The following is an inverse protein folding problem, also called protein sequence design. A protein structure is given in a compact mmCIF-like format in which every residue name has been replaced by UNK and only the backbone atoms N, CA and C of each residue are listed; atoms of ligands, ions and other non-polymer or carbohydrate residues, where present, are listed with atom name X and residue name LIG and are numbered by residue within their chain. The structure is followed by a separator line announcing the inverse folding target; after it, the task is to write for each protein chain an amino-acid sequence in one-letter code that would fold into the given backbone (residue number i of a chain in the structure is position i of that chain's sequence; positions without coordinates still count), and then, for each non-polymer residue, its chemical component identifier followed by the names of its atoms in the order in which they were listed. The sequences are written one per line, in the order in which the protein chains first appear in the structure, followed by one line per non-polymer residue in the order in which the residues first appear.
data_IF_037754455488
#
_entry.id   IF_037754455488
#
_cell.length_a   1.000
_cell.length_b   1.000
_cell.length_c   1.000
_cell.angle_alpha   90.00
_cell.angle_beta   90.00
_cell.angle_gamma   90.00
#
_symmetry.space_group_name_H-M   'P 1'
#
loop_
_entity.id
_entity.type
_entity.pdbx_description
1 polymer ?
#
# COMPACT_ATOMS: atom_id res chain seq x y z
N UNK A 1 -1.91 -14.10 12.60
CA UNK A 1 -0.60 -15.28 12.14
C UNK A 1 -0.44 -15.72 13.54
N UNK A 2 0.22 -14.75 14.25
CA UNK A 2 1.43 -14.38 14.98
C UNK A 2 0.91 -15.09 16.30
N UNK A 3 -0.44 -14.82 16.57
CA UNK A 3 -1.30 -15.10 17.80
C UNK A 3 -2.41 -16.70 17.72
N UNK A 4 -2.32 -16.82 16.03
CA UNK A 4 -3.13 -18.07 15.98
C UNK A 4 -4.21 -18.25 16.52
N UNK A 5 -4.73 -19.26 17.10
CA UNK A 5 -6.06 -19.48 17.43
C UNK A 5 -7.02 -18.69 16.96
N UNK A 6 -8.03 -18.45 17.43
CA UNK A 6 -9.50 -17.43 16.97
C UNK A 6 -8.82 -16.94 15.64
N UNK A 7 -7.60 -16.15 15.27
CA UNK A 7 -7.42 -15.44 14.52
C UNK A 7 -7.10 -16.10 12.88
N UNK A 8 -7.06 -17.32 12.90
CA UNK A 8 -7.17 -18.53 11.85
C UNK A 8 -8.23 -19.17 11.83
N UNK A 9 -9.13 -18.96 11.09
CA UNK A 9 -10.31 -19.47 10.66
C UNK A 9 -10.55 -20.05 9.59
N UNK A 10 -11.66 -20.79 9.28
CA UNK A 10 -11.78 -21.74 7.74
C UNK A 10 -13.28 -20.84 7.17
N UNK A 11 -12.68 -20.14 5.72
CA UNK A 11 -13.53 -19.78 5.39
C UNK A 11 -14.91 -20.83 4.59
N UNK A 12 -15.77 -19.82 4.38
CA UNK A 12 -17.07 -21.11 4.11
C UNK A 12 -17.55 -20.06 2.60
N UNK A 13 -18.10 -20.42 1.66
CA UNK A 13 -18.94 -20.03 0.15
C UNK A 13 -19.76 -18.70 0.75
N UNK A 14 -20.55 -18.58 2.00
CA UNK A 14 -21.33 -17.63 2.51
C UNK A 14 -20.08 -16.57 3.14
N UNK A 15 -19.02 -16.37 3.45
CA UNK A 15 -18.17 -16.05 4.04
C UNK A 15 -17.44 -15.21 3.78
N UNK A 16 -17.65 -14.95 1.97
CA UNK A 16 -17.15 -13.67 1.32
C UNK A 16 -18.33 -13.57 0.61
N UNK A 17 -19.57 -13.72 1.27
CA UNK A 17 -20.57 -13.26 0.09
C UNK A 17 -21.01 -11.47 0.84
N UNK A 18 -21.51 -10.45 -0.61
CA UNK A 18 -21.56 -9.12 -0.19
C UNK A 18 -20.57 -8.33 0.39
N UNK A 19 -19.37 -8.57 -0.20
CA UNK A 19 -18.09 -7.70 0.40
C UNK A 19 -17.47 -6.99 -0.98
N UNK A 20 -17.90 -7.70 -2.03
CA UNK A 20 -17.10 -6.98 -2.93
C UNK A 20 -17.32 -5.72 -3.43
N UNK A 21 -17.96 -4.49 -2.66
CA UNK A 21 -18.41 -3.14 -3.00
C UNK A 21 -17.86 -2.38 -1.41
N UNK A 22 -17.49 -3.38 -0.75
CA UNK A 22 -17.25 -2.60 0.28
C UNK A 22 -15.50 -2.49 0.00
N UNK A 23 -15.28 -0.90 0.72
CA UNK A 23 -13.38 -0.82 0.78
C UNK A 23 -13.36 -1.34 2.11
N UNK A 24 -11.79 -1.64 1.73
CA UNK A 24 -10.66 -1.96 3.00
C UNK A 24 -10.98 -3.50 2.85
N UNK A 25 -10.71 -4.15 3.99
CA UNK A 25 -10.70 -5.79 4.30
C UNK A 25 -11.14 -6.15 5.25
N UNK A 26 -12.49 -7.04 4.80
CA UNK A 26 -13.45 -7.85 6.05
C UNK A 26 -12.47 -8.66 7.00
N UNK A 27 -11.25 -8.93 7.06
CA UNK A 27 -10.14 -9.76 7.76
C UNK A 27 -9.41 -8.81 8.39
N UNK A 28 -9.22 -8.11 8.56
CA UNK A 28 -8.58 -6.68 8.87
C UNK A 28 -6.90 -6.60 8.09
N UNK A 29 -6.64 -5.42 8.47
CA UNK A 29 -5.32 -5.34 8.16
C UNK A 29 -4.39 -4.77 9.56
N UNK A 30 -3.11 -5.06 9.54
CA UNK A 30 -2.40 -4.92 11.25
C UNK A 30 -0.75 -4.96 11.01
N UNK A 31 -0.70 -3.61 11.18
CA UNK A 31 1.23 -3.66 11.53
C UNK A 31 1.59 -4.61 12.66
N UNK A 32 2.40 -5.47 12.23
CA UNK A 32 2.99 -6.84 12.97
C UNK A 32 4.10 -6.54 13.31
N UNK A 33 4.35 -5.86 14.35
CA UNK A 33 5.91 -5.65 15.07
C UNK A 33 6.75 -7.31 15.50
N UNK A 34 5.81 -8.27 15.61
CA UNK A 34 6.35 -9.51 16.49
C UNK A 34 6.94 -10.38 15.62
N UNK A 35 6.01 -10.14 13.96
CA UNK A 35 6.82 -10.97 12.29
C UNK A 35 8.05 -10.27 12.21
N UNK A 36 8.42 -8.92 12.77
CA UNK A 36 9.63 -8.42 12.12
C UNK A 36 10.86 -9.36 13.14
N UNK A 37 10.69 -10.36 13.93
CA UNK A 37 11.63 -10.96 14.88
C UNK A 37 11.00 -12.14 14.68
N UNK A 38 12.33 -13.02 14.37
CA UNK A 38 12.52 -14.41 14.23
C UNK A 38 11.66 -15.15 15.23
N UNK A 39 11.23 -14.71 16.93
CA UNK A 39 10.40 -15.32 17.53
C UNK A 39 9.22 -15.47 17.69
N UNK A 40 8.70 -14.39 16.38
CA UNK A 40 7.08 -13.73 15.84
C UNK A 40 6.93 -14.98 15.04
N UNK A 41 7.63 -15.10 13.93
CA UNK A 41 7.82 -16.10 12.37
C UNK A 41 8.23 -17.37 13.30
N UNK A 42 8.02 -17.59 14.10
CA UNK A 42 8.16 -18.97 14.74
C UNK A 42 6.95 -19.35 15.13
N UNK A 43 6.21 -18.30 15.99
CA UNK A 43 5.14 -18.72 16.59
C UNK A 43 4.07 -18.76 15.28
N UNK A 44 4.34 -18.45 14.41
CA UNK A 44 3.51 -17.87 12.89
C UNK A 44 3.65 -19.13 12.16
N UNK A 45 4.47 -19.90 12.22
CA UNK A 45 5.08 -21.31 11.27
C UNK A 45 4.22 -22.37 12.09
N UNK A 46 4.71 -22.24 13.98
CA UNK A 46 3.49 -23.34 14.50
C UNK A 46 2.23 -23.21 14.64
N UNK A 47 1.97 -21.87 14.47
CA UNK A 47 0.36 -22.00 14.57
C UNK A 47 -0.12 -22.50 12.79
N UNK A 48 0.54 -22.41 11.67
CA UNK A 48 0.35 -22.80 10.25
C UNK A 48 0.36 -24.16 11.05
N UNK A 49 1.72 -24.95 11.31
CA UNK A 49 1.59 -26.17 10.83
C UNK A 49 0.06 -27.05 12.20
N UNK A 50 0.15 -26.21 13.20
CA UNK A 50 -0.78 -27.04 13.59
C UNK A 50 -2.36 -27.19 12.84
N UNK A 51 -2.69 -26.24 12.15
CA UNK A 51 -3.31 -26.13 10.77
C UNK A 51 -3.59 -27.10 9.34
N UNK A 52 -2.38 -27.51 9.32
CA UNK A 52 -1.95 -28.47 8.12
C UNK A 52 -1.69 -27.32 7.08
N UNK A 53 -1.96 -25.59 7.37
CA UNK A 53 -1.51 -24.83 6.40
C UNK A 53 0.24 -24.51 5.53
N UNK A 54 0.43 -25.24 4.76
CA UNK A 54 1.55 -24.82 3.92
C UNK A 54 1.36 -24.34 2.69
N UNK A 55 0.15 -23.72 2.26
CA UNK A 55 -0.25 -22.51 1.50
C UNK A 55 -0.69 -21.06 1.71
N UNK A 56 -0.04 -20.27 1.13
CA UNK A 56 0.17 -18.87 1.67
C UNK A 56 -0.09 -17.52 1.03
N UNK A 57 -1.95 -17.23 0.69
CA UNK A 57 -1.90 -15.96 -0.27
C UNK A 57 -1.26 -14.18 0.36
N UNK A 58 -0.68 -13.85 0.38
CA UNK A 58 -0.51 -12.82 1.16
C UNK A 58 -1.15 -11.26 0.26
N UNK A 59 -1.87 -10.75 0.70
CA UNK A 59 -2.25 -9.42 -0.13
C UNK A 59 -2.07 -8.37 0.77
N UNK A 60 -1.15 -7.18 0.68
CA UNK A 60 -0.59 -6.02 0.99
C UNK A 60 0.08 -5.25 0.06
N UNK A 61 1.15 -4.00 0.77
CA UNK A 61 1.85 -3.97 0.39
C UNK A 61 3.02 -4.33 0.06
N UNK A 62 4.44 -3.79 -0.06
CA UNK A 62 6.03 -3.90 -0.56
C UNK A 62 6.44 -4.72 0.73
N UNK A 63 6.24 -3.95 2.08
CA UNK A 63 6.51 -4.24 2.99
C UNK A 63 5.88 -5.81 4.01
N UNK A 64 4.63 -6.17 3.29
CA UNK A 64 4.26 -7.34 3.43
C UNK A 64 4.36 -8.28 2.86
N UNK A 65 4.69 -8.24 0.84
CA UNK A 65 5.40 -9.20 0.70
C UNK A 65 7.18 -9.64 0.60
N UNK A 66 7.50 -8.37 1.37
CA UNK A 66 9.13 -8.63 1.64
C UNK A 66 8.92 -9.52 2.82
N UNK A 67 8.31 -8.97 3.81
CA UNK A 67 7.96 -10.58 4.96
C UNK A 67 7.72 -11.43 4.43
N UNK A 68 6.48 -11.80 3.70
CA UNK A 68 6.29 -13.26 3.10
C UNK A 68 7.55 -14.10 2.64
N UNK A 69 8.29 -13.29 1.88
CA UNK A 69 9.43 -13.24 1.03
C UNK A 69 10.34 -14.01 2.14
N UNK A 70 11.04 -13.25 2.93
CA UNK A 70 11.70 -13.89 4.02
C UNK A 70 11.46 -14.85 5.07
N UNK A 71 9.94 -14.64 5.46
CA UNK A 71 8.98 -16.34 6.03
C UNK A 71 9.87 -17.27 5.35
N UNK A 72 9.20 -17.57 3.56
CA UNK A 72 9.60 -18.70 3.02
C UNK A 72 10.66 -18.98 3.01
N UNK A 73 11.78 -18.22 2.83
CA UNK A 73 13.42 -18.63 3.31
C UNK A 73 14.10 -19.12 4.33
N UNK A 74 13.69 -18.69 5.42
CA UNK A 74 13.65 -19.13 6.74
C UNK A 74 12.95 -20.20 7.32
N UNK A 75 11.76 -20.85 6.46
CA UNK A 75 11.16 -22.04 6.69
C UNK A 75 11.38 -23.15 7.34
N UNK A 76 12.27 -23.67 6.55
CA UNK A 76 12.97 -24.96 6.91
C UNK A 76 13.74 -24.93 8.14
N UNK A 77 14.00 -23.35 8.64
CA UNK A 77 15.29 -23.91 9.48
C UNK A 77 14.39 -22.96 10.72
N UNK A 78 12.95 -22.59 10.62
CA UNK A 78 11.94 -22.41 11.92
C UNK A 78 11.27 -23.81 11.69
N UNK A 79 11.39 -24.56 10.87
CA UNK A 79 11.12 -25.79 11.28
C UNK A 79 11.80 -27.02 12.29
N UNK A 80 12.85 -27.04 11.86
CA UNK A 80 14.14 -27.46 12.59
C UNK A 80 13.85 -27.14 13.84
N UNK A 81 13.86 -25.57 14.13
CA UNK A 81 13.72 -25.10 15.22
C UNK A 81 12.75 -25.51 16.39
N UNK A 82 11.59 -26.03 15.56
CA UNK A 82 10.73 -26.01 16.18
C UNK A 82 10.34 -27.27 16.54
N UNK A 83 11.04 -28.46 15.76
CA UNK A 83 11.52 -29.86 15.59
C UNK A 83 12.52 -30.03 17.54
N UNK A 84 13.39 -29.10 17.14
CA UNK A 84 14.33 -28.99 18.49
C UNK A 84 13.84 -28.91 19.48
N UNK A 85 12.70 -27.97 19.45
CA UNK A 85 11.70 -27.30 21.02
C UNK A 85 11.08 -28.43 21.21
N UNK A 86 10.52 -29.52 20.58
CA UNK A 86 9.49 -30.39 20.83
C UNK A 86 8.00 -29.82 20.61
N UNK A 87 7.76 -28.74 19.48
CA UNK A 87 6.70 -28.17 19.35
C UNK A 87 6.06 -28.79 17.89
N UNK A 88 6.88 -29.31 17.07
CA UNK A 88 6.05 -30.25 16.10
C UNK A 88 6.95 -31.79 16.31
N UNK A 89 6.21 -32.76 15.64
CA UNK A 89 6.69 -34.29 15.34
C UNK A 89 7.65 -34.21 13.72
N UNK A 90 8.75 -34.81 13.95
CA UNK A 90 9.24 -35.41 12.43
C UNK A 90 8.56 -35.57 11.46
N UNK A 91 7.48 -36.45 11.62
CA UNK A 91 6.07 -36.36 10.43
C UNK A 91 5.57 -35.27 10.20
N UNK A 92 5.19 -34.41 10.69
CA UNK A 92 5.00 -32.98 10.68
C UNK A 92 5.73 -32.17 9.89
N UNK A 93 7.54 -32.25 10.28
CA UNK A 93 8.23 -31.43 9.76
C UNK A 93 8.19 -32.08 8.33
N UNK A 94 8.39 -33.57 8.27
CA UNK A 94 8.49 -34.08 6.53
C UNK A 94 7.02 -33.31 5.74
N UNK A 95 6.14 -33.54 6.43
CA UNK A 95 4.89 -33.55 5.70
C UNK A 95 4.91 -31.86 5.28
N UNK A 96 5.40 -31.08 6.00
CA UNK A 96 4.91 -29.76 6.10
C UNK A 96 6.26 -29.07 5.38
N UNK A 97 6.86 -29.50 5.00
CA UNK A 97 8.40 -28.83 4.47
C UNK A 97 8.39 -27.64 3.50
N UNK A 98 7.50 -28.00 2.86
CA UNK A 98 7.54 -27.08 2.11
C UNK A 98 6.42 -26.04 1.95
N UNK A 99 6.57 -24.48 1.81
CA UNK A 99 5.70 -23.57 2.14
C UNK A 99 5.56 -22.33 0.77
N UNK A 100 4.55 -22.63 0.16
CA UNK A 100 4.08 -22.15 -0.83
C UNK A 100 3.60 -20.68 -1.00
N UNK A 101 4.12 -19.81 -1.46
CA UNK A 101 3.74 -18.08 -1.39
C UNK A 101 3.13 -17.97 -2.47
N UNK A 102 1.44 -17.38 -2.35
CA UNK A 102 1.51 -16.52 -3.78
C UNK A 102 1.17 -15.11 -3.12
N UNK A 103 1.53 -14.07 -3.73
CA UNK A 103 1.61 -12.57 -3.18
C UNK A 103 0.69 -11.41 -4.08
N UNK A 104 -0.31 -10.98 -4.08
CA UNK A 104 -0.70 -10.11 -4.58
C UNK A 104 -0.74 -8.25 -4.02
N UNK A 105 -0.19 -7.51 -4.86
CA UNK A 105 -0.12 -6.45 -4.17
C UNK A 105 -1.23 -5.46 -4.48
N UNK A 106 -1.55 -5.24 -2.81
CA UNK A 106 -2.89 -4.54 -2.32
C UNK A 106 -2.45 -2.80 -1.75
N UNK A 107 -1.84 -1.93 -2.58
CA UNK A 107 -1.45 -0.51 -2.44
C UNK A 107 -2.16 0.58 -3.61
N UNK A 108 -2.31 1.31 -2.49
CA UNK A 108 -2.41 2.44 -2.98
C UNK A 108 -1.57 3.44 -3.94
N UNK A 109 -0.50 3.22 -3.38
CA UNK A 109 0.70 4.06 -3.76
C UNK A 109 1.49 3.74 -5.44
N UNK A 110 1.24 2.79 -5.96
CA UNK A 110 1.26 1.51 -7.21
C UNK A 110 2.72 2.12 -6.95
N UNK A 111 3.24 1.81 -5.76
CA UNK A 111 5.15 1.20 -5.50
C UNK A 111 5.97 0.32 -5.71
N UNK A 112 5.42 -0.87 -6.01
CA UNK A 112 5.77 -2.36 -6.21
C UNK A 112 6.22 -2.56 -7.63
N UNK A 113 7.42 -2.27 -7.75
CA UNK A 113 8.05 -2.54 -9.18
C UNK A 113 7.55 -4.53 -9.74
N UNK A 114 7.42 -4.54 -11.21
CA UNK A 114 7.08 -5.76 -11.60
C UNK A 114 5.53 -5.97 -11.56
N UNK A 115 4.71 -4.66 -11.01
CA UNK A 115 3.79 -4.43 -11.74
C UNK A 115 3.39 -3.54 -12.50
N UNK A 116 2.56 -2.96 -12.96
CA UNK A 116 2.05 -1.69 -14.37
C UNK A 116 1.00 -1.11 -12.98
N UNK A 117 0.12 -2.05 -12.64
CA UNK A 117 -0.90 -1.61 -11.24
C UNK A 117 -0.60 -2.28 -10.09
N UNK A 118 -1.47 -1.31 -8.95
CA UNK A 118 -1.67 -2.17 -7.78
C UNK A 118 -3.50 -1.91 -7.55
N UNK A 119 -3.34 -3.17 -6.81
CA UNK A 119 -5.25 -3.12 -6.27
C UNK A 119 -5.23 -2.14 -5.44
N UNK A 120 -5.94 -1.08 -5.43
CA UNK A 120 -6.51 0.01 -4.88
C UNK A 120 -5.99 1.39 -5.35
N UNK A 121 -5.18 1.49 -6.42
CA UNK A 121 -4.50 2.77 -6.86
C UNK A 121 -5.51 3.60 -7.71
N UNK A 122 -6.45 2.62 -8.60
CA UNK A 122 -7.62 3.52 -8.95
C UNK A 122 -8.31 3.88 -8.40
N UNK A 123 -9.50 3.50 -7.29
CA UNK A 123 -10.18 3.69 -6.05
C UNK A 123 -9.84 5.08 -5.52
N UNK A 124 -8.01 5.09 -5.00
CA UNK A 124 -7.34 5.76 -4.28
C UNK A 124 -7.70 7.34 -5.08
N UNK A 125 -6.93 7.51 -6.66
CA UNK A 125 -7.00 8.05 -7.58
C UNK A 125 -8.81 8.96 -7.53
N UNK A 126 -9.66 8.05 -7.92
CA UNK A 126 -10.95 8.40 -8.03
C UNK A 126 -11.39 9.27 -6.59
N UNK A 127 -11.19 8.74 -5.63
CA UNK A 127 -10.93 9.77 -4.35
C UNK A 127 -10.72 10.92 -4.18
N UNK A 128 -9.41 11.21 -4.88
CA UNK A 128 -8.54 12.84 -5.13
C UNK A 128 -9.13 13.18 -6.05
N UNK A 129 -9.55 13.11 -7.08
CA UNK A 129 -10.40 13.67 -8.56
C UNK A 129 -11.85 14.26 -7.61
N UNK A 130 -12.26 12.78 -6.74
CA UNK A 130 -14.10 13.92 -6.22
C UNK A 130 -13.83 14.78 -5.25
N UNK A 131 -12.55 14.69 -4.75
CA UNK A 131 -12.23 15.94 -3.30
C UNK A 131 -11.88 17.24 -4.18
N UNK A 132 -11.10 16.97 -5.67
CA UNK A 132 -10.84 17.86 -5.72
C UNK A 132 -11.47 18.61 -7.01
N UNK A 133 -12.77 18.31 -7.51
CA UNK A 133 -14.16 18.92 -7.80
C UNK A 133 -15.13 19.48 -6.88
N UNK A 134 -14.67 18.54 -5.89
CA UNK A 134 -16.24 19.61 -5.00
C UNK A 134 -15.29 20.70 -4.35
N UNK A 135 -13.71 21.05 -4.71
CA UNK A 135 -12.93 22.18 -4.32
C UNK A 135 -13.47 23.14 -5.03
N UNK A 136 -13.14 22.80 -6.78
CA UNK A 136 -12.94 23.26 -7.74
C UNK A 136 -14.29 25.01 -7.87
N UNK A 137 -15.27 24.42 -7.41
CA UNK A 137 -16.33 25.39 -7.57
C UNK A 137 -16.33 26.64 -6.64
N UNK A 138 -15.68 26.50 -5.33
CA UNK A 138 -14.88 27.14 -4.22
C UNK A 138 -14.12 28.34 -4.55
N UNK A 139 -13.32 27.43 -5.17
CA UNK A 139 -12.00 28.17 -6.10
C UNK A 139 -11.98 29.12 -7.05
N UNK A 140 -13.11 28.81 -8.01
CA UNK A 140 -13.19 29.62 -8.94
C UNK A 140 -13.81 30.40 -8.85
N UNK A 141 -15.16 30.67 -7.79
CA UNK A 141 -15.83 31.67 -7.12
C UNK A 141 -14.97 32.71 -6.54
N UNK A 142 -13.76 32.52 -5.72
CA UNK A 142 -13.14 33.35 -4.85
C UNK A 142 -11.39 33.61 -5.36
N UNK A 143 -11.02 33.08 -6.29
CA UNK A 143 -9.61 33.25 -7.13
C UNK A 143 -8.69 32.82 -6.25
N UNK A 144 -9.19 31.06 -5.79
CA UNK A 144 -8.12 31.14 -4.55
C UNK A 144 -7.23 30.16 -5.37
N UNK A 145 -5.66 29.92 -4.75
CA UNK A 145 -5.01 28.78 -5.35
C UNK A 145 -5.27 27.74 -3.89
N UNK A 146 -5.41 26.27 -4.37
CA UNK A 146 -5.76 25.47 -3.30
C UNK A 146 -4.21 24.76 -3.66
N UNK A 147 -3.40 24.12 -2.53
CA UNK A 147 -2.65 23.16 -2.38
C UNK A 147 -3.09 21.44 -1.64
N UNK A 148 -3.28 20.62 -2.64
CA UNK A 148 -3.99 19.26 -2.29
C UNK A 148 -2.57 18.35 -2.00
N UNK A 149 -2.24 18.39 -0.80
CA UNK A 149 -1.63 17.24 -0.46
C UNK A 149 -2.06 15.65 -0.82
N UNK A 150 -1.41 15.08 -1.22
CA UNK A 150 -1.80 13.16 -1.26
C UNK A 150 -1.01 12.35 -1.10
N UNK A 151 -1.63 11.57 -0.74
CA UNK A 151 -0.68 9.71 -0.28
C UNK A 151 0.47 9.32 -1.17
N UNK A 152 1.02 8.82 -0.66
CA UNK A 152 1.89 8.08 -1.45
C UNK A 152 3.18 7.34 -1.32
N UNK A 153 3.76 8.48 0.21
CA UNK A 153 4.71 8.22 1.00
C UNK A 153 6.35 8.20 0.14
N UNK A 154 6.60 7.32 -0.69
CA UNK A 154 8.04 7.85 -1.23
C UNK A 154 8.09 7.63 -2.66
N UNK A 155 6.45 7.34 -3.44
CA UNK A 155 6.05 7.47 -4.25
C UNK A 155 4.85 8.66 -5.32
N UNK A 156 5.35 9.16 -6.26
CA UNK A 156 4.57 10.44 -6.65
C UNK A 156 3.56 9.50 -7.91
N UNK A 157 3.18 8.23 -7.91
CA UNK A 157 2.19 7.98 -9.03
C UNK A 157 0.89 8.46 -8.81
N UNK A 158 0.73 8.54 -7.67
CA UNK A 158 -0.77 9.06 -7.23
C UNK A 158 -1.08 10.95 -7.57
N UNK A 159 0.14 11.48 -7.05
CA UNK A 159 0.29 13.13 -7.43
C UNK A 159 0.69 13.29 -8.72
N UNK A 160 1.14 12.64 -9.33
CA UNK A 160 1.44 12.60 -11.08
C UNK A 160 -0.06 12.70 -11.42
N UNK A 161 -0.25 11.12 -12.05
CA UNK A 161 -2.18 10.90 -12.35
C UNK A 161 -2.80 11.62 -11.71
N UNK A 162 -2.89 11.86 -10.62
CA UNK A 162 -4.32 12.92 -10.03
C UNK A 162 -4.02 14.76 -11.12
N UNK A 163 -2.66 14.91 -10.74
CA UNK A 163 -2.29 16.52 -11.70
C UNK A 163 -2.69 16.46 -12.88
N UNK A 164 -2.36 15.47 -13.93
CA UNK A 164 -2.88 15.09 -15.19
C UNK A 164 -4.16 14.92 -15.13
N UNK A 165 -5.05 14.13 -14.10
CA UNK A 165 -6.45 14.25 -14.40
C UNK A 165 -7.10 15.34 -14.12
N UNK A 166 -6.86 16.14 -12.87
CA UNK A 166 -7.29 17.48 -12.72
C UNK A 166 -6.88 18.94 -13.14
N UNK A 167 -5.87 18.53 -14.64
CA UNK A 167 -5.50 19.65 -14.83
C UNK A 167 -5.07 20.84 -13.74
N UNK A 168 -3.72 20.31 -12.98
CA UNK A 168 -3.59 21.05 -12.14
C UNK A 168 -1.75 21.39 -12.47
N UNK A 169 -2.17 22.76 -12.16
CA UNK A 169 -0.87 23.95 -12.53
C UNK A 169 0.53 23.79 -12.21
N UNK A 170 0.72 22.80 -11.21
CA UNK A 170 1.78 22.41 -10.81
C UNK A 170 1.98 21.04 -10.10
N UNK A 171 2.60 19.97 -9.78
CA UNK A 171 2.52 18.71 -9.49
C UNK A 171 3.82 18.90 -8.29
N UNK A 172 4.52 18.46 -7.39
CA UNK A 172 5.52 17.95 -6.62
C UNK A 172 5.25 16.23 -6.52
N UNK A 173 6.74 15.47 -6.66
CA UNK A 173 6.67 14.47 -6.57
C UNK A 173 7.99 14.09 -6.11
N UNK A 174 8.37 12.84 -5.14
CA UNK A 174 9.68 12.37 -4.71
C UNK A 174 10.75 12.18 -6.26
N UNK A 175 10.26 11.42 -7.07
CA UNK A 175 10.81 10.75 -8.41
C UNK A 175 11.74 12.13 -8.98
N UNK A 176 10.94 13.07 -9.35
CA UNK A 176 11.13 14.26 -9.96
C UNK A 176 11.43 15.74 -9.24
N UNK A 177 12.47 15.49 -8.11
CA UNK A 177 12.16 17.22 -6.72
C UNK A 177 12.23 17.98 -8.18
N UNK A 178 11.76 19.25 -7.83
CA UNK A 178 11.73 21.03 -8.04
C UNK A 178 13.26 20.95 -8.44
N UNK A 179 13.42 21.79 -9.66
CA UNK A 179 14.54 22.75 -9.52
C UNK A 179 14.56 23.94 -8.63
N UNK A 180 15.80 24.42 -8.20
CA UNK A 180 16.21 24.95 -6.68
C UNK A 180 15.73 26.73 -7.48
N UNK A 181 15.25 26.92 -8.66
CA UNK A 181 14.38 28.27 -8.85
C UNK A 181 13.08 27.99 -8.97
N UNK A 182 11.91 26.80 -8.22
CA UNK A 182 10.74 26.27 -8.46
C UNK A 182 10.08 27.18 -7.98
N UNK A 183 10.47 27.99 -7.00
CA UNK A 183 8.93 29.25 -6.11
C UNK A 183 9.24 30.11 -7.79
N UNK A 184 10.41 30.66 -8.15
CA UNK A 184 9.81 31.72 -9.27
C UNK A 184 9.50 31.18 -10.27
N UNK A 185 9.57 29.89 -10.74
CA UNK A 185 8.89 29.12 -11.69
C UNK A 185 7.25 29.17 -11.32
N UNK A 186 7.33 28.80 -10.24
CA UNK A 186 5.49 28.44 -10.20
C UNK A 186 4.88 29.48 -9.67
N UNK A 187 5.40 30.87 -9.26
CA UNK A 187 4.93 32.27 -9.05
C UNK A 187 4.59 32.39 -10.39
N UNK A 188 5.39 32.48 -11.56
CA UNK A 188 5.60 33.08 -12.85
C UNK A 188 4.40 31.84 -13.50
N UNK A 189 4.24 30.92 -13.36
CA UNK A 189 3.27 29.93 -14.07
C UNK A 189 2.23 30.35 -13.37
N UNK A 190 1.66 31.18 -12.43
CA UNK A 190 0.17 31.09 -12.02
C UNK A 190 0.10 32.22 -12.21
N UNK A 191 0.87 33.52 -11.96
CA UNK A 191 0.89 34.97 -12.60
C UNK A 191 0.20 34.53 -14.52
N UNK A 192 0.68 33.81 -15.29
CA UNK A 192 0.18 33.65 -16.55
C UNK A 192 -0.61 32.72 -16.68
N UNK A 193 -1.13 31.78 -15.74
CA UNK A 193 -2.52 31.47 -15.70
C UNK A 193 -3.38 32.26 -15.67
N UNK A 194 -3.16 33.51 -14.48
CA UNK A 194 -4.08 34.33 -14.07
C UNK A 194 -4.47 35.78 -14.81
N UNK A 195 -3.24 35.69 -15.72
CA UNK A 195 -3.41 36.80 -17.02
C UNK A 195 -4.37 35.88 -17.95
N UNK A 196 -4.45 34.81 -17.96
CA UNK A 196 -4.52 33.91 -19.19
C UNK A 196 -5.94 33.51 -18.90
N UNK A 197 -7.16 34.32 -17.84
CA UNK A 197 -8.23 34.66 -17.55
C UNK A 197 -8.51 33.41 -16.68
N UNK A 198 -7.28 32.45 -16.00
CA UNK A 198 -8.13 31.49 -15.31
C UNK A 198 -8.10 31.63 -14.01
N UNK A 199 -9.14 31.33 -13.22
CA UNK A 199 -9.88 32.09 -11.90
C UNK A 199 -9.73 31.24 -10.39
N UNK A 200 -8.95 29.93 -11.08
CA UNK A 200 -8.42 29.11 -9.90
C UNK A 200 -6.92 28.69 -9.90
N UNK A 201 -6.40 28.09 -8.74
CA UNK A 201 -4.99 27.37 -9.41
C UNK A 201 -5.11 25.64 -8.34
N UNK A 202 -4.84 24.84 -8.77
CA UNK A 202 -4.55 23.69 -8.00
C UNK A 202 -3.10 23.26 -8.33
N UNK A 203 -2.19 22.69 -6.57
CA UNK A 203 -1.59 22.21 -7.14
C UNK A 203 -1.54 21.61 -6.06
N UNK A 204 -0.68 19.78 -6.81
CA UNK A 204 -1.11 18.69 -6.05
C UNK A 204 0.87 18.45 -5.55
N UNK A 205 0.68 17.93 -3.96
CA UNK A 205 1.64 17.89 -3.23
C UNK A 205 1.64 16.17 -3.37
N UNK A 206 2.86 15.10 -3.21
CA UNK A 206 3.06 13.92 -2.72
C UNK A 206 3.37 14.21 -1.31
N UNK A 207 3.00 13.55 -0.46
CA UNK A 207 3.45 13.49 1.17
C UNK A 207 4.65 13.10 1.07
N UNK A 208 5.45 12.59 0.07
CA UNK A 208 7.04 12.38 -0.09
C UNK A 208 7.76 13.40 -0.69
N UNK A 209 6.91 14.45 -1.20
CA UNK A 209 8.18 15.44 -1.86
C UNK A 209 9.54 16.48 -1.13
N UNK A 210 10.16 16.06 -1.97
CA UNK A 210 11.06 16.65 -1.46
C UNK A 210 12.27 17.33 -2.25
N UNK A 211 12.82 18.31 -1.98
CA UNK A 211 13.97 19.40 -2.75
C UNK A 211 15.07 18.42 -3.03
N UNK A 212 15.72 19.13 -4.37
CA UNK A 212 17.19 18.56 -4.53
C UNK A 212 18.24 18.82 -3.78
#
# INVERSE_FOLDING_TARGET
MVDGGANIVEAVWSSVSSIIHLGGTTIGSARCKDFRERAGRLKAAKNLIGRGITNLVVIGGDGSLTGANLFRQEWGSLLDELLKNGEITAEQRNKYKILNIAGLVGSIDNDFCGTDMTIGTDSALHRIIEATDAIISTAYSHQRTFIMEVMGRHCGYLSVVSALTTEADFVFCPESPPPENWETRLCKKLDQERMAGQRLNIIIVAEGAIDR
#
